data_IF_019337634539
#
_entry.id   IF_019337634539
#
_cell.length_a   1.000
_cell.length_b   1.000
_cell.length_c   1.000
_cell.angle_alpha   90.00
_cell.angle_beta   90.00
_cell.angle_gamma   90.00
#
_symmetry.space_group_name_H-M   'P 1'
#
loop_
_entity.id
_entity.type
_entity.pdbx_description
1 polymer ?
#
# COMPACT_ATOMS: atom_id res chain seq x y z
N UNK A 1 -11.00 -9.96 1.82
CA UNK A 1 -9.47 -10.39 1.41
C UNK A 1 -8.57 -10.23 2.14
N UNK A 2 -7.25 -10.57 3.14
CA UNK A 2 -6.03 -9.49 2.86
C UNK A 2 -4.97 -9.83 1.75
N UNK A 3 -4.43 -8.61 1.86
CA UNK A 3 -3.05 -8.93 0.44
C UNK A 3 -2.73 -10.37 1.14
N UNK A 4 -2.50 -10.54 1.95
CA UNK A 4 -1.26 -12.41 2.35
C UNK A 4 -2.35 -13.14 1.58
N UNK A 5 -3.63 -13.28 1.78
CA UNK A 5 -4.82 -14.15 1.76
C UNK A 5 -4.92 -14.61 -0.09
N UNK A 6 -4.87 -12.97 -0.59
CA UNK A 6 -4.64 -13.38 -1.95
C UNK A 6 -3.52 -13.79 -2.68
N UNK A 7 -2.20 -13.43 -1.77
CA UNK A 7 -1.33 -13.84 -2.22
C UNK A 7 -1.18 -15.34 -2.03
N UNK A 8 -1.65 -16.09 -0.86
CA UNK A 8 -1.81 -17.48 -0.68
C UNK A 8 -2.22 -17.73 -1.58
N UNK A 9 -3.87 -17.96 -2.03
CA UNK A 9 -3.93 -18.13 -3.51
C UNK A 9 -3.47 -17.75 -4.24
N UNK A 10 -2.78 -17.17 -5.17
CA UNK A 10 -2.04 -17.13 -6.17
C UNK A 10 -1.22 -17.95 -6.08
N UNK A 11 -0.20 -18.19 -4.81
CA UNK A 11 0.68 -19.10 -5.00
C UNK A 11 0.30 -20.93 -5.10
N UNK A 12 -0.64 -20.92 -4.64
CA UNK A 12 -1.21 -22.11 -4.84
C UNK A 12 -1.94 -22.33 -6.07
N UNK A 13 -2.47 -21.31 -7.13
CA UNK A 13 -2.51 -21.94 -8.47
C UNK A 13 -1.15 -21.73 -9.45
N UNK A 14 -0.30 -21.79 -8.75
CA UNK A 14 0.70 -21.77 -9.69
C UNK A 14 1.38 -19.98 -10.56
N UNK A 15 0.34 -18.85 -10.50
CA UNK A 15 0.42 -18.00 -11.02
C UNK A 15 1.84 -17.31 -11.04
N UNK A 16 3.05 -18.04 -11.82
CA UNK A 16 4.86 -17.43 -11.75
C UNK A 16 5.26 -16.51 -12.33
N UNK A 17 4.02 -16.15 -13.60
CA UNK A 17 4.82 -14.93 -14.04
C UNK A 17 5.17 -13.68 -13.36
N UNK A 18 5.90 -12.67 -14.11
CA UNK A 18 6.35 -11.80 -12.98
C UNK A 18 5.15 -10.63 -12.61
N UNK A 19 4.87 -10.31 -11.22
CA UNK A 19 3.70 -9.66 -10.14
C UNK A 19 4.34 -8.96 -9.27
N UNK A 20 3.47 -8.31 -8.82
CA UNK A 20 3.91 -7.85 -7.39
C UNK A 20 3.68 -8.73 -6.14
N UNK A 21 4.10 -8.84 -5.24
CA UNK A 21 3.48 -9.59 -4.30
C UNK A 21 3.72 -8.22 -2.92
N UNK A 22 2.76 -8.59 -1.80
CA UNK A 22 3.09 -8.15 -0.34
C UNK A 22 4.58 -7.75 -0.14
N UNK A 23 5.36 -8.81 0.04
CA UNK A 23 6.69 -8.46 0.27
C UNK A 23 7.66 -7.37 -0.40
N UNK A 24 7.04 -7.23 -2.22
CA UNK A 24 7.63 -6.61 -2.75
C UNK A 24 7.01 -5.16 -2.34
N UNK A 25 6.07 -4.42 -2.12
CA UNK A 25 5.17 -3.37 -1.91
C UNK A 25 5.83 -3.09 -0.43
N UNK A 26 6.15 -4.20 0.48
CA UNK A 26 6.58 -3.54 1.93
C UNK A 26 8.07 -3.04 1.86
N UNK A 27 8.54 -3.64 0.74
CA UNK A 27 10.04 -3.13 0.59
C UNK A 27 10.28 -1.79 0.06
N UNK A 28 9.25 -1.30 -0.79
CA UNK A 28 9.56 -0.10 -1.90
C UNK A 28 9.00 1.18 -0.25
N UNK A 29 8.79 0.71 1.15
CA UNK A 29 8.40 1.71 1.72
C UNK A 29 9.96 2.41 2.65
N UNK A 30 10.38 3.35 3.02
CA UNK A 30 11.52 3.72 3.23
C UNK A 30 11.40 4.24 4.64
N UNK A 31 9.91 4.83 4.97
CA UNK A 31 9.89 5.61 5.85
C UNK A 31 8.02 5.29 6.50
N UNK A 32 7.55 5.77 7.27
CA UNK A 32 5.94 5.44 7.97
C UNK A 32 5.36 6.17 8.64
N UNK A 33 4.85 7.58 8.84
CA UNK A 33 4.61 7.87 9.78
C UNK A 33 3.23 8.28 10.07
N UNK A 34 2.79 8.66 11.21
CA UNK A 34 0.82 9.06 11.32
C UNK A 34 0.99 10.07 12.10
N UNK A 35 0.08 11.34 11.53
CA UNK A 35 -0.43 12.36 12.83
C UNK A 35 -1.67 12.32 13.12
N UNK A 36 -2.38 12.23 13.65
CA UNK A 36 -3.66 12.90 13.87
C UNK A 36 -3.85 14.35 14.04
N UNK A 37 -4.54 14.48 12.71
CA UNK A 37 -4.76 16.16 12.68
C UNK A 37 -6.00 16.81 13.23
N UNK A 38 -6.73 16.04 13.73
CA UNK A 38 -8.00 16.41 14.32
C UNK A 38 -8.59 15.40 15.18
N UNK A 39 -9.69 15.47 15.89
CA UNK A 39 -10.26 14.62 16.53
C UNK A 39 -10.38 13.12 16.57
N UNK A 40 -10.77 13.11 15.38
CA UNK A 40 -11.45 12.07 14.15
C UNK A 40 -10.14 11.78 13.29
N UNK A 41 -9.43 12.40 12.65
CA UNK A 41 -8.84 12.44 11.55
C UNK A 41 -7.19 11.31 11.71
N UNK A 42 -6.69 10.43 11.19
CA UNK A 42 -5.66 9.89 10.91
C UNK A 42 -5.25 10.31 9.96
N UNK A 43 -3.84 10.67 9.77
CA UNK A 43 -3.60 10.26 8.47
C UNK A 43 -1.95 10.26 8.62
N UNK A 44 -1.57 8.52 7.58
CA UNK A 44 -0.42 8.10 7.61
C UNK A 44 0.30 8.58 6.48
N UNK A 45 1.40 8.56 6.40
CA UNK A 45 2.52 9.45 5.12
C UNK A 45 3.59 8.32 4.87
N UNK A 46 3.44 7.64 3.77
CA UNK A 46 4.36 6.86 3.72
C UNK A 46 5.25 7.18 2.70
N UNK A 47 7.10 7.20 3.00
CA UNK A 47 7.87 8.01 2.06
C UNK A 47 8.51 6.63 0.85
N UNK A 48 8.71 6.61 -0.06
CA UNK A 48 9.16 5.32 -0.91
C UNK A 48 10.61 5.81 -0.80
N UNK A 49 11.20 4.65 -1.35
CA UNK A 49 12.74 4.62 -1.49
C UNK A 49 13.33 5.40 -2.25
N UNK A 50 12.57 6.37 -3.68
CA UNK A 50 12.70 7.17 -4.19
C UNK A 50 12.33 8.55 -3.28
N UNK A 51 11.72 8.60 -2.74
CA UNK A 51 11.09 9.87 -2.15
C UNK A 51 10.11 10.25 -2.31
N UNK A 52 9.22 9.92 -3.03
CA UNK A 52 7.68 10.13 -3.52
C UNK A 52 7.15 9.73 -2.44
N UNK A 53 6.13 10.38 -1.99
CA UNK A 53 5.30 10.35 -0.99
C UNK A 53 3.72 9.84 -1.49
N UNK A 54 3.46 9.10 -0.73
CA UNK A 54 1.50 8.81 -0.34
C UNK A 54 0.87 8.62 0.85
N UNK A 55 0.28 9.39 0.72
CA UNK A 55 -0.84 8.92 1.96
C UNK A 55 -1.88 8.47 1.94
N UNK A 56 -2.51 8.22 3.45
CA UNK A 56 -3.72 7.47 3.48
C UNK A 56 -4.62 7.95 4.59
N UNK A 57 -5.88 8.34 4.69
CA UNK A 57 -6.91 8.49 6.14
C UNK A 57 -7.57 7.98 6.74
N UNK A 58 -8.39 7.70 8.12
CA UNK A 58 -8.81 7.19 8.35
C UNK A 58 -9.46 8.03 9.34
N UNK A 59 -10.63 8.29 9.19
CA UNK A 59 -11.42 9.39 9.93
C UNK A 59 -12.90 8.87 10.58
N UNK A 60 -13.18 9.17 11.77
CA UNK A 60 -14.50 8.59 12.34
C UNK A 60 -15.58 9.63 12.31
N UNK A 61 -16.80 9.59 12.93
CA UNK A 61 -17.58 10.81 12.92
C UNK A 61 -17.81 11.29 14.22
N UNK A 62 -17.57 10.23 15.45
CA UNK A 62 -17.60 10.54 16.27
C UNK A 62 -16.18 10.91 17.56
N UNK A 63 -15.65 11.78 18.11
CA UNK A 63 -14.85 11.09 19.04
C UNK A 63 -14.42 10.29 19.83
N UNK A 64 -16.02 10.11 20.58
CA UNK A 64 -16.17 8.66 21.15
C UNK A 64 -15.77 7.49 20.63
N UNK A 65 -15.65 6.92 19.09
CA UNK A 65 -14.74 6.44 19.02
C UNK A 65 -13.94 6.12 18.15
N UNK A 66 -12.60 7.50 18.23
CA UNK A 66 -11.51 7.25 18.03
C UNK A 66 -10.84 6.49 18.74
N UNK A 67 -10.12 5.31 18.19
CA UNK A 67 -9.35 4.71 18.62
C UNK A 67 -8.18 5.13 17.78
N UNK A 68 -6.61 5.38 18.30
CA UNK A 68 -5.25 5.55 18.01
C UNK A 68 -4.79 4.23 16.74
N UNK A 69 -4.74 3.17 17.28
CA UNK A 69 -4.35 1.98 16.54
C UNK A 69 -5.19 1.57 15.68
N UNK A 70 -6.45 1.40 15.36
CA UNK A 70 -7.28 1.11 14.66
C UNK A 70 -7.93 2.15 13.37
N UNK A 71 -7.09 3.85 13.62
CA UNK A 71 -6.76 4.52 12.68
C UNK A 71 -5.93 4.35 12.00
N UNK A 72 -4.05 4.22 12.84
CA UNK A 72 -3.08 3.97 12.28
C UNK A 72 -3.24 2.74 11.65
N UNK A 73 -4.00 1.74 11.49
CA UNK A 73 -3.96 0.51 10.92
C UNK A 73 -4.85 0.51 9.81
N UNK A 74 -6.27 1.60 9.32
CA UNK A 74 -6.46 1.93 8.61
C UNK A 74 -6.14 3.19 7.45
N UNK A 75 -5.62 3.84 8.24
CA UNK A 75 -4.60 4.80 7.41
C UNK A 75 -3.73 4.33 6.72
N UNK A 76 -2.84 3.33 7.30
CA UNK A 76 -2.13 2.75 6.45
C UNK A 76 -2.21 1.58 5.49
N UNK A 77 -3.23 0.98 5.85
CA UNK A 77 -3.73 0.11 4.70
C UNK A 77 -4.22 0.87 2.90
N UNK A 78 -4.90 2.06 3.31
CA UNK A 78 -5.09 3.04 2.49
C UNK A 78 -3.99 3.85 1.81
N UNK A 79 -2.64 4.23 2.79
CA UNK A 79 -1.75 4.56 1.61
C UNK A 79 -0.78 3.56 0.96
N UNK A 80 -1.08 2.42 1.82
CA UNK A 80 -0.45 1.51 0.85
C UNK A 80 -1.15 0.81 -0.54
N UNK A 81 -2.17 0.68 -0.60
CA UNK A 81 -3.08 0.21 -1.74
C UNK A 81 -2.42 1.30 -2.99
N UNK A 82 -2.51 2.63 -2.39
CA UNK A 82 -1.92 3.56 -3.39
C UNK A 82 -0.39 2.83 -4.03
N UNK A 83 0.48 2.36 -3.17
CA UNK A 83 1.89 2.16 -3.50
C UNK A 83 1.48 0.74 -4.46
N UNK A 84 0.79 0.12 -4.30
CA UNK A 84 0.23 -1.03 -5.12
C UNK A 84 -0.05 -0.61 -6.89
N UNK A 85 -0.85 0.17 -6.81
CA UNK A 85 -1.53 1.39 -8.03
C UNK A 85 -0.21 1.47 -8.90
N UNK A 86 1.00 2.63 -8.16
CA UNK A 86 2.33 3.02 -8.59
C UNK A 86 3.19 1.70 -9.48
N UNK A 87 3.30 0.83 -7.97
CA UNK A 87 4.25 -0.28 -8.68
C UNK A 87 3.58 -1.43 -9.22
N UNK A 88 2.27 -1.45 -9.84
CA UNK A 88 1.40 -2.01 -10.59
C UNK A 88 1.92 -1.08 -11.91
N UNK A 89 1.49 0.15 -12.36
CA UNK A 89 1.99 0.35 -13.43
C UNK A 89 3.26 0.55 -14.04
N UNK A 90 4.54 0.72 -13.06
CA UNK A 90 5.70 0.54 -13.09
C UNK A 90 6.05 -1.16 -13.45
N UNK A 91 5.18 -1.80 -13.15
CA UNK A 91 5.78 -3.29 -13.67
C UNK A 91 5.42 -3.39 -14.74
N UNK A 92 3.89 -3.07 -15.10
CA UNK A 92 3.19 -3.03 -16.37
C UNK A 92 4.28 -2.47 -17.49
N UNK A 93 4.52 -1.26 -17.01
CA UNK A 93 5.11 -0.44 -18.16
C UNK A 93 6.63 -1.15 -18.72
N UNK A 94 7.91 -1.73 -17.38
CA UNK A 94 8.75 -2.46 -17.65
C UNK A 94 8.53 -3.70 -18.33
N UNK A 95 7.11 -4.81 -18.55
CA UNK A 95 6.71 -5.54 -19.45
C UNK A 95 6.50 -5.13 -20.70
N UNK A 96 5.71 -4.36 -20.60
CA UNK A 96 5.47 -3.83 -22.32
C UNK A 96 7.17 -3.29 -23.11
N UNK A 97 7.97 -2.49 -22.16
CA UNK A 97 8.61 -2.04 -23.08
C UNK A 97 10.00 -3.53 -23.08
N UNK A 98 9.53 -4.57 -22.85
CA UNK A 98 10.43 -6.08 -22.55
C UNK A 98 10.05 -6.41 -23.99
N UNK A 99 8.92 -6.44 -24.13
CA UNK A 99 8.05 -7.06 -25.43
C UNK A 99 8.14 -6.17 -26.61
N UNK A 100 8.78 -5.16 -26.53
CA UNK A 100 9.05 -4.15 -27.60
C UNK A 100 10.24 -4.18 -28.11
N UNK A 101 11.05 -4.96 -27.40
CA UNK A 101 12.32 -5.06 -27.81
C UNK A 101 12.78 -6.17 -27.82
N UNK A 102 11.77 -7.04 -27.93
CA UNK A 102 12.08 -8.74 -28.71
C UNK A 102 11.73 -8.38 -30.42
#
# INVERSE_FOLDING_TARGET
MTDKQIEEEIQSKNLNAPRLTPEIIESKIKKCEFHILTEVLTVCVITLENGFTVTGESACASPKNFDKELGEKISKKNAVDKIWMLEGYLLKQKLFEGKNNE
#
